data_IF_982018826627
#
_entry.id   IF_982018826627
#
_cell.length_a   1.000
_cell.length_b   1.000
_cell.length_c   1.000
_cell.angle_alpha   90.00
_cell.angle_beta   90.00
_cell.angle_gamma   90.00
#
_symmetry.space_group_name_H-M   'P 1'
#
loop_
_entity.id
_entity.type
_entity.pdbx_description
1 polymer ?
#
# COMPACT_ATOMS: atom_id res chain seq x y z
N UNK A 1 17.21 5.83 10.29
CA UNK A 1 16.07 6.24 10.43
C UNK A 1 15.21 4.79 10.55
N UNK A 2 15.00 3.81 9.10
CA UNK A 2 14.16 2.87 9.10
C UNK A 2 15.36 1.88 9.77
N UNK A 3 16.44 1.81 9.65
CA UNK A 3 17.10 0.45 9.96
C UNK A 3 17.13 0.20 11.54
N UNK A 4 16.73 1.31 11.95
CA UNK A 4 17.08 1.21 13.65
C UNK A 4 15.26 1.17 13.78
N UNK A 5 14.51 1.58 13.63
CA UNK A 5 13.12 1.21 13.93
C UNK A 5 12.57 -0.24 13.20
N UNK A 6 12.82 -0.63 12.49
CA UNK A 6 12.73 -2.21 11.83
C UNK A 6 13.92 -3.39 12.23
N UNK A 7 14.54 -2.45 13.06
CA UNK A 7 15.98 -4.31 13.36
C UNK A 7 16.45 -4.73 12.20
N UNK A 8 16.38 -3.64 11.08
CA UNK A 8 17.16 -4.33 9.30
C UNK A 8 18.46 -5.10 9.72
N UNK A 9 19.11 -6.36 9.40
CA UNK A 9 19.92 -6.78 9.02
C UNK A 9 20.23 -7.09 7.67
N UNK A 10 20.86 -6.52 6.69
CA UNK A 10 21.57 -6.50 5.36
C UNK A 10 21.86 -8.07 5.48
N UNK A 11 21.34 -9.04 4.33
CA UNK A 11 21.51 -10.51 3.89
C UNK A 11 22.99 -10.35 3.94
N UNK A 12 23.02 -11.44 5.07
CA UNK A 12 24.52 -12.01 4.45
C UNK A 12 23.95 -13.84 4.46
N UNK A 13 23.26 -14.20 4.44
CA UNK A 13 22.79 -15.54 4.32
C UNK A 13 21.50 -15.93 4.08
N UNK A 14 21.11 -15.86 2.37
CA UNK A 14 20.04 -16.85 1.89
C UNK A 14 19.98 -16.71 0.23
N UNK A 15 21.21 -17.72 0.02
CA UNK A 15 21.11 -18.01 -1.24
C UNK A 15 20.22 -17.64 -2.85
N UNK A 16 19.04 -17.91 -2.15
CA UNK A 16 17.74 -18.60 -2.89
C UNK A 16 17.06 -17.10 -3.20
N UNK A 17 17.07 -16.02 -2.11
CA UNK A 17 16.47 -14.64 -2.15
C UNK A 17 17.01 -13.98 -3.29
N UNK A 18 18.29 -13.98 -3.09
CA UNK A 18 19.56 -13.27 -3.85
C UNK A 18 19.21 -13.57 -5.15
N UNK A 19 19.66 -14.42 -5.35
CA UNK A 19 19.34 -14.86 -6.72
C UNK A 19 17.72 -14.67 -7.32
N UNK A 20 16.87 -15.21 -6.32
CA UNK A 20 15.43 -14.91 -7.28
C UNK A 20 15.02 -13.32 -7.27
N UNK A 21 16.04 -12.40 -6.14
CA UNK A 21 15.74 -10.92 -6.67
C UNK A 21 16.78 -10.42 -8.07
N UNK A 22 17.52 -11.26 -8.21
CA UNK A 22 18.96 -10.66 -9.28
C UNK A 22 18.56 -11.15 -10.96
N UNK A 23 17.67 -12.56 -10.85
CA UNK A 23 17.00 -13.09 -11.86
C UNK A 23 15.39 -11.75 -12.23
N UNK A 24 14.88 -11.35 -11.27
CA UNK A 24 13.65 -10.25 -11.30
C UNK A 24 14.35 -9.45 -12.07
N UNK A 25 15.80 -8.93 -11.56
CA UNK A 25 16.21 -7.75 -11.97
C UNK A 25 17.16 -7.45 -13.49
N UNK A 26 17.24 -8.52 -13.66
CA UNK A 26 17.77 -8.66 -14.77
C UNK A 26 16.59 -8.65 -16.05
N UNK A 27 15.85 -9.85 -15.83
CA UNK A 27 14.24 -9.51 -16.21
C UNK A 27 14.07 -7.95 -16.18
N UNK A 28 14.05 -7.36 -15.27
CA UNK A 28 13.48 -5.62 -15.58
C UNK A 28 14.57 -4.93 -16.13
N UNK A 29 15.57 -5.24 -16.32
CA UNK A 29 16.97 -4.20 -16.51
C UNK A 29 17.04 -3.21 -15.95
N UNK A 30 17.28 -3.74 -14.65
CA UNK A 30 17.35 -2.56 -13.32
C UNK A 30 18.21 -2.96 -12.32
N UNK A 31 18.78 -1.65 -11.77
CA UNK A 31 19.98 -2.04 -10.92
C UNK A 31 19.46 -3.05 -9.83
N UNK A 32 20.44 -3.70 -9.22
CA UNK A 32 20.04 -4.74 -8.01
C UNK A 32 19.89 -4.06 -6.83
N UNK A 33 18.89 -4.18 -6.06
CA UNK A 33 18.31 -2.97 -4.82
C UNK A 33 19.35 -3.69 -3.74
N UNK A 34 20.03 -3.27 -2.47
CA UNK A 34 20.53 -3.86 -1.49
C UNK A 34 19.26 -4.50 -0.64
N UNK A 35 19.76 -6.01 -0.44
CA UNK A 35 18.52 -6.92 0.39
C UNK A 35 19.05 -6.72 1.88
N UNK A 36 17.78 -6.74 2.75
CA UNK A 36 17.99 -7.18 3.36
C UNK A 36 16.46 -7.79 4.30
N UNK A 37 16.98 -8.47 5.53
CA UNK A 37 15.96 -9.08 6.23
C UNK A 37 15.68 -8.63 7.56
N UNK A 38 14.65 -8.46 7.82
CA UNK A 38 13.76 -8.03 9.09
C UNK A 38 13.29 -8.86 10.17
N UNK A 39 13.71 -8.95 11.23
CA UNK A 39 13.59 -10.13 12.31
C UNK A 39 12.19 -10.10 12.70
N UNK A 40 11.25 -10.33 12.36
CA UNK A 40 9.52 -9.81 12.81
C UNK A 40 8.68 -10.80 11.94
N UNK A 41 8.03 -11.42 12.92
CA UNK A 41 7.06 -12.77 12.34
C UNK A 41 5.84 -12.43 11.53
N UNK A 42 5.69 -10.83 11.49
CA UNK A 42 4.40 -10.37 9.95
C UNK A 42 5.15 -10.80 9.02
N UNK A 43 4.05 -11.22 7.74
CA UNK A 43 4.19 -11.18 6.74
C UNK A 43 4.28 -10.35 5.85
N UNK A 44 5.59 -9.47 5.76
CA UNK A 44 5.48 -8.08 4.98
C UNK A 44 6.71 -7.97 4.09
N UNK A 45 6.87 -7.47 3.75
CA UNK A 45 8.33 -6.89 2.53
C UNK A 45 7.85 -5.29 2.48
N UNK A 46 8.84 -4.61 2.00
CA UNK A 46 8.93 -3.44 1.37
C UNK A 46 10.37 -2.95 1.37
N UNK A 47 9.99 -1.56 0.28
CA UNK A 47 11.09 -1.19 -0.22
C UNK A 47 11.10 0.33 0.34
N UNK A 48 12.58 0.83 0.35
CA UNK A 48 12.96 2.03 0.54
C UNK A 48 13.89 2.45 -0.15
N UNK A 49 14.24 4.40 -0.08
CA UNK A 49 15.40 4.60 -0.73
C UNK A 49 14.91 5.74 -1.88
N UNK A 50 15.79 6.61 -2.33
CA UNK A 50 15.50 8.04 -2.96
C UNK A 50 15.38 7.71 -4.49
N UNK A 51 17.02 6.90 -4.84
CA UNK A 51 17.05 6.14 -6.26
C UNK A 51 16.84 4.91 -6.53
N UNK A 52 17.08 4.14 -7.56
CA UNK A 52 17.32 2.88 -7.90
C UNK A 52 18.17 2.24 -7.70
N UNK A 53 19.19 2.88 -7.68
CA UNK A 53 20.55 1.85 -7.28
C UNK A 53 21.20 2.38 -5.62
N UNK A 54 20.44 3.48 -5.08
CA UNK A 54 19.91 2.78 -3.47
C UNK A 54 19.23 2.59 -2.92
N UNK A 55 18.13 1.67 -3.53
CA UNK A 55 17.50 1.30 -3.13
C UNK A 55 17.47 -0.31 -2.24
N UNK A 56 16.41 -0.49 -1.49
CA UNK A 56 16.89 -1.26 -0.44
C UNK A 56 15.89 -2.21 0.04
N UNK A 57 15.24 -3.65 -0.94
CA UNK A 57 14.27 -4.72 -0.57
C UNK A 57 14.37 -5.10 0.94
N UNK A 58 13.76 -4.87 1.79
CA UNK A 58 13.62 -5.57 3.52
C UNK A 58 12.58 -6.61 3.04
N UNK A 59 12.52 -8.02 3.68
CA UNK A 59 11.85 -9.32 3.40
C UNK A 59 11.95 -9.51 4.90
N UNK A 60 11.45 -9.28 5.94
CA UNK A 60 10.41 -9.87 6.64
C UNK A 60 10.47 -11.31 6.97
N UNK A 61 10.87 -11.97 7.64
CA UNK A 61 11.41 -13.59 8.35
C UNK A 61 10.21 -14.40 8.07
N UNK A 62 8.68 -13.31 9.22
CA UNK A 62 7.38 -13.57 8.53
C UNK A 62 6.82 -14.41 7.21
N UNK A 63 6.75 -13.59 6.06
CA UNK A 63 6.98 -13.74 4.94
C UNK A 63 7.43 -14.59 4.28
N UNK A 64 9.30 -15.09 4.33
CA UNK A 64 9.63 -16.24 3.83
C UNK A 64 9.28 -17.98 4.50
N UNK A 65 8.62 -17.78 6.13
CA UNK A 65 8.37 -18.42 6.61
C UNK A 65 6.71 -18.97 6.38
N UNK A 66 5.75 -17.86 5.67
CA UNK A 66 4.35 -17.99 5.45
C UNK A 66 4.14 -18.26 3.63
N UNK A 67 4.97 -17.57 3.39
CA UNK A 67 4.54 -18.17 1.94
C UNK A 67 4.83 -19.03 1.25
N UNK A 68 4.89 -19.51 -0.29
CA UNK A 68 5.49 -20.09 -1.16
C UNK A 68 6.71 -19.40 -1.97
N UNK A 69 7.36 -20.02 -2.07
CA UNK A 69 8.43 -19.42 -3.36
C UNK A 69 8.23 -18.59 -4.55
N UNK A 70 7.13 -19.02 -5.03
CA UNK A 70 6.57 -18.61 -6.33
C UNK A 70 5.41 -17.23 -5.29
N UNK A 71 5.00 -17.30 -4.25
CA UNK A 71 4.13 -16.38 -3.72
C UNK A 71 5.05 -15.25 -3.23
N UNK A 72 6.73 -15.38 -3.27
CA UNK A 72 7.47 -14.43 -2.27
C UNK A 72 7.43 -14.01 -3.59
N UNK A 73 8.14 -14.72 -4.56
CA UNK A 73 8.79 -13.97 -6.36
C UNK A 73 8.27 -13.04 -6.52
N UNK A 74 6.48 -12.88 -6.62
CA UNK A 74 4.98 -12.58 -6.78
C UNK A 74 5.53 -10.77 -5.91
N UNK A 75 5.54 -11.45 -4.53
CA UNK A 75 5.75 -9.66 -3.80
C UNK A 75 6.83 -9.03 -4.25
N UNK A 76 8.16 -9.99 -4.34
CA UNK A 76 9.04 -9.40 -4.96
C UNK A 76 8.84 -8.91 -6.15
N UNK A 77 8.53 -9.10 -6.89
CA UNK A 77 7.68 -8.37 -8.00
C UNK A 77 6.89 -7.11 -8.20
N UNK A 78 6.24 -7.44 -6.77
CA UNK A 78 5.67 -6.00 -6.53
C UNK A 78 6.60 -4.85 -5.99
N UNK A 79 7.20 -5.41 -5.16
CA UNK A 79 8.36 -4.18 -4.64
C UNK A 79 8.84 -3.57 -5.40
N UNK A 80 9.50 -4.45 -6.52
CA UNK A 80 10.22 -3.80 -7.89
C UNK A 80 9.89 -2.82 -8.61
N UNK A 81 8.18 -2.83 -8.66
CA UNK A 81 7.77 -1.90 -9.31
C UNK A 81 7.42 -0.68 -8.77
N UNK A 82 7.54 -0.46 -7.12
CA UNK A 82 7.76 0.81 -6.37
C UNK A 82 8.84 1.18 -6.92
N UNK A 83 10.18 0.32 -7.12
CA UNK A 83 11.79 1.12 -7.25
C UNK A 83 11.30 1.40 -8.60
N UNK A 84 11.08 0.68 -9.55
CA UNK A 84 11.16 1.01 -11.11
C UNK A 84 10.26 2.17 -11.80
N UNK A 85 9.45 2.35 -10.65
CA UNK A 85 8.15 3.25 -10.82
C UNK A 85 8.91 4.87 -10.09
N UNK A 86 9.68 4.48 -9.21
CA UNK A 86 10.06 5.16 -8.46
C UNK A 86 9.25 6.19 -7.43
N UNK A 87 8.07 5.17 -7.17
CA UNK A 87 7.31 5.99 -6.42
C UNK A 87 7.19 6.53 -5.03
N UNK A 88 8.36 6.40 -4.44
CA UNK A 88 8.23 6.88 -3.61
C UNK A 88 8.98 8.81 -4.26
N UNK A 89 9.04 8.71 -4.41
CA UNK A 89 9.66 10.25 -5.11
C UNK A 89 8.28 10.95 -5.84
N UNK A 90 7.68 10.38 -6.61
CA UNK A 90 6.47 10.67 -7.04
C UNK A 90 5.13 11.18 -5.92
N UNK A 91 5.64 10.37 -4.89
CA UNK A 91 4.83 10.49 -3.46
C UNK A 91 5.25 12.04 -2.72
N UNK A 92 6.02 11.73 -2.78
CA UNK A 92 7.20 12.70 -1.65
C UNK A 92 6.51 14.01 -2.63
N UNK A 93 6.88 14.05 -3.84
CA UNK A 93 6.90 15.37 -4.56
C UNK A 93 5.48 15.56 -4.65
N UNK A 94 4.36 14.64 -4.65
CA UNK A 94 2.95 15.33 -4.40
C UNK A 94 2.17 15.37 -3.03
N UNK A 95 3.19 15.09 -2.34
CA UNK A 95 2.93 15.39 -0.92
C UNK A 95 3.45 16.65 -0.48
N UNK A 96 4.24 17.40 -1.15
CA UNK A 96 4.89 18.77 -1.05
C UNK A 96 3.60 19.90 -0.82
N UNK A 97 2.67 20.06 -1.57
CA UNK A 97 1.48 21.06 -1.35
C UNK A 97 0.46 20.69 -0.27
N UNK A 98 0.14 19.76 -0.14
CA UNK A 98 -0.24 19.37 0.94
C UNK A 98 0.31 19.79 2.07
N UNK A 99 1.34 19.38 2.55
CA UNK A 99 2.39 19.80 3.19
C UNK A 99 2.69 20.94 3.75
N UNK A 100 2.71 21.76 2.73
CA UNK A 100 3.07 23.36 2.71
C UNK A 100 1.25 23.94 3.13
N UNK A 101 0.66 23.64 2.47
CA UNK A 101 -0.76 24.17 3.02
C UNK A 101 -1.33 23.99 4.72
N UNK A 102 -0.88 22.39 5.03
CA UNK A 102 -0.91 22.40 6.16
C UNK A 102 0.17 23.27 7.14
N UNK A 103 1.09 23.33 6.97
CA UNK A 103 1.66 24.56 7.70
C UNK A 103 1.30 25.94 7.55
N UNK A 104 1.06 26.29 6.73
CA UNK A 104 0.24 27.55 6.55
C UNK A 104 -1.35 27.66 7.76
N UNK A 105 -2.04 26.73 7.60
CA UNK A 105 -2.59 26.48 8.30
C UNK A 105 -2.31 26.63 9.75
N UNK A 106 -1.46 25.79 10.29
CA UNK A 106 -0.63 26.20 11.13
C UNK A 106 0.14 26.98 12.54
N UNK A 107 0.51 27.64 11.28
CA UNK A 107 0.83 28.94 11.80
C UNK A 107 0.35 29.82 11.91
N UNK A 108 -0.82 30.26 11.09
CA UNK A 108 -2.21 30.11 10.88
C UNK A 108 -2.96 30.87 11.85
N UNK A 109 -3.28 29.55 12.61
CA UNK A 109 -3.71 29.11 13.90
C UNK A 109 -2.86 29.66 14.93
N UNK A 110 -1.65 29.25 15.22
CA UNK A 110 -0.89 29.19 16.08
C UNK A 110 -0.51 30.84 16.79
N UNK A 111 -0.52 31.84 15.46
CA UNK A 111 -0.73 33.68 15.75
C UNK A 111 -1.99 34.15 15.70
N UNK A 112 -3.07 33.17 15.28
CA UNK A 112 -4.52 34.05 15.39
C UNK A 112 -4.67 33.49 17.22
N UNK A 113 -4.32 32.34 17.80
CA UNK A 113 -4.58 32.14 19.34
C UNK A 113 -3.51 33.46 20.10
N UNK A 114 -2.72 33.84 19.27
CA UNK A 114 -1.60 34.65 20.74
C UNK A 114 -2.33 35.82 20.71
N UNK A 115 -2.80 36.27 19.20
CA UNK A 115 -3.36 37.38 19.16
C UNK A 115 -4.61 37.98 19.77
N UNK A 116 -5.28 36.80 20.30
CA UNK A 116 -6.41 37.22 20.99
C UNK A 116 -6.39 37.58 22.75
N UNK A 117 -4.65 37.32 23.06
CA UNK A 117 -4.79 37.23 24.57
C UNK A 117 -4.11 38.79 23.80
N UNK A 118 -3.72 39.62 23.69
CA UNK A 118 -3.28 41.07 23.19
C UNK A 118 -4.13 41.73 22.38
N UNK A 119 -5.80 42.28 23.35
CA UNK A 119 -6.44 43.69 22.88
C UNK A 119 -5.70 44.31 22.38
N UNK A 120 -5.19 44.59 21.46
CA UNK A 120 -4.21 45.76 21.08
C UNK A 120 -4.64 46.32 19.54
N UNK A 121 -5.57 47.60 19.36
CA UNK A 121 -5.52 47.49 17.27
C UNK A 121 -4.38 47.85 16.73
N UNK A 122 -4.63 47.01 15.80
CA UNK A 122 -3.54 47.19 14.66
C UNK A 122 -3.18 46.34 13.74
N UNK A 123 -3.87 45.44 12.73
CA UNK A 123 -3.24 44.54 12.04
C UNK A 123 -4.23 43.54 11.27
N UNK A 124 -5.17 43.39 10.33
CA UNK A 124 -5.75 41.97 10.00
C UNK A 124 -6.90 41.88 11.11
N UNK A 125 -7.67 42.41 10.81
CA UNK A 125 -8.70 41.55 11.84
C UNK A 125 -8.83 40.10 12.03
N UNK A 126 -8.91 39.49 13.36
CA UNK A 126 -8.75 38.38 13.55
C UNK A 126 -10.02 37.64 12.96
N UNK A 127 -10.35 37.68 12.49
CA UNK A 127 -11.85 37.18 11.40
C UNK A 127 -10.89 36.88 9.77
N UNK A 128 -10.21 37.71 9.05
CA UNK A 128 -9.08 37.29 7.66
C UNK A 128 -8.29 36.42 7.90
N UNK A 129 -7.57 36.17 9.66
CA UNK A 129 -6.38 35.34 9.59
C UNK A 129 -6.79 33.77 10.02
N UNK A 130 -8.56 33.52 10.75
CA UNK A 130 -9.30 32.77 11.02
C UNK A 130 -9.80 32.29 9.21
N UNK A 131 -9.63 33.00 8.67
CA UNK A 131 -10.78 32.82 7.30
C UNK A 131 -9.55 32.05 6.41
N UNK A 132 -8.13 32.67 6.31
CA UNK A 132 -7.00 32.26 5.64
C UNK A 132 -6.91 30.90 6.26
N UNK A 133 -6.67 30.56 7.80
CA UNK A 133 -6.18 29.41 8.16
C UNK A 133 -7.33 28.05 8.08
N UNK A 134 -8.73 28.35 7.80
CA UNK A 134 -9.53 27.55 7.27
C UNK A 134 -9.24 27.08 6.17
N UNK A 135 -8.95 28.24 5.42
CA UNK A 135 -9.09 28.26 3.42
C UNK A 135 -7.90 26.92 3.77
N UNK A 136 -6.72 27.30 4.16
CA UNK A 136 -5.73 26.38 3.74
C UNK A 136 -5.69 25.48 4.44
N UNK A 137 -6.53 24.72 5.75
CA UNK A 137 -6.86 23.69 6.19
C UNK A 137 -7.66 22.99 4.73
N UNK A 138 -8.49 23.39 4.18
CA UNK A 138 -9.23 22.91 3.66
C UNK A 138 -8.50 22.78 1.95
N UNK A 139 -7.35 22.99 1.92
CA UNK A 139 -6.73 22.74 0.69
C UNK A 139 -6.00 21.78 1.28
N UNK A 140 -5.22 21.71 2.26
CA UNK A 140 -4.40 20.11 2.81
C UNK A 140 -5.58 19.27 3.22
N UNK A 141 -6.61 19.00 3.40
CA UNK A 141 -6.97 18.21 3.29
C UNK A 141 -7.68 17.60 2.18
N UNK A 142 -8.01 18.07 0.81
CA UNK A 142 -8.10 18.50 -0.16
C UNK A 142 -6.98 17.56 -1.29
N UNK A 143 -6.26 18.24 -1.16
CA UNK A 143 -4.59 18.02 -1.34
C UNK A 143 -4.10 16.34 -0.97
N UNK A 144 -4.53 16.13 0.51
CA UNK A 144 -4.07 14.39 1.10
C UNK A 144 -5.05 13.39 0.58
N UNK A 145 -6.12 14.03 0.31
CA UNK A 145 -7.13 13.10 -0.35
C UNK A 145 -6.46 12.10 -1.83
N UNK A 146 -5.97 13.79 -2.55
CA UNK A 146 -5.71 13.25 -3.94
C UNK A 146 -4.37 12.51 -3.46
N UNK A 147 -3.00 12.64 -2.45
CA UNK A 147 -2.24 11.96 -2.05
C UNK A 147 -2.26 10.43 -1.89
N UNK A 148 -3.56 10.28 -1.11
CA UNK A 148 -4.01 8.71 -1.12
C UNK A 148 -5.05 8.50 -2.53
N UNK A 149 -5.69 9.01 -3.39
CA UNK A 149 -5.62 8.57 -4.78
C UNK A 149 -5.07 8.06 -5.17
N UNK A 150 -3.67 8.92 -5.77
CA UNK A 150 -2.40 8.99 -6.07
C UNK A 150 -1.43 7.33 -5.36
N UNK A 151 -1.32 7.12 -4.14
CA UNK A 151 -0.80 6.23 -3.19
C UNK A 151 -1.53 4.86 -4.17
N UNK A 152 -3.32 4.86 -4.01
CA UNK A 152 -3.56 3.63 -4.16
C UNK A 152 -4.27 3.33 -5.56
N UNK A 153 -3.12 4.42 -6.56
CA UNK A 153 -3.46 3.60 -8.03
C UNK A 153 -1.74 3.24 -8.16
N UNK A 154 -0.70 3.93 -7.78
CA UNK A 154 0.69 3.54 -7.49
C UNK A 154 0.48 1.89 -7.28
N UNK A 155 -0.29 1.53 -5.92
CA UNK A 155 -0.13 0.15 -5.94
C UNK A 155 -0.88 -1.13 -7.14
N UNK A 156 -2.01 -0.21 -7.42
CA UNK A 156 -2.68 -1.09 -8.82
C UNK A 156 -1.26 -1.00 -9.85
N UNK A 157 -0.39 -0.27 -10.28
CA UNK A 157 0.57 -0.16 -11.48
C UNK A 157 1.87 -1.34 -10.44
N UNK A 158 1.91 -1.55 -9.24
CA UNK A 158 2.98 -2.16 -9.26
C UNK A 158 2.40 -3.63 -8.82
N UNK A 159 1.09 -3.94 -8.66
CA UNK A 159 0.34 -4.81 -8.98
C UNK A 159 0.19 -5.44 -10.25
N UNK A 160 0.21 -4.97 -11.45
CA UNK A 160 0.27 -4.96 -12.93
C UNK A 160 1.51 -5.28 -13.40
N UNK A 161 2.70 -4.50 -12.72
CA UNK A 161 3.94 -5.12 -12.90
C UNK A 161 4.60 -6.58 -12.45
N UNK A 162 4.22 -6.32 -11.11
CA UNK A 162 4.20 -7.99 -10.58
C UNK A 162 3.84 -9.19 -11.78
N UNK A 163 2.44 -8.98 -12.26
CA UNK A 163 1.65 -10.32 -12.84
C UNK A 163 2.81 -10.03 -14.22
N UNK A 164 2.91 -8.96 -15.02
CA UNK A 164 4.23 -8.95 -16.21
C UNK A 164 5.06 -9.64 -15.96
N UNK A 165 6.07 -9.08 -14.68
CA UNK A 165 7.20 -9.63 -14.44
C UNK A 165 7.90 -10.84 -14.34
N UNK A 166 6.54 -11.79 -13.21
CA UNK A 166 6.28 -13.32 -12.86
C UNK A 166 5.93 -13.70 -14.04
N UNK A 167 4.75 -13.23 -15.18
CA UNK A 167 3.66 -14.12 -15.57
C UNK A 167 3.46 -14.66 -14.63
N UNK A 168 2.88 -14.33 -13.47
CA UNK A 168 2.10 -15.32 -12.59
C UNK A 168 1.10 -14.78 -11.28
N UNK A 169 0.52 -13.99 -11.82
CA UNK A 169 -0.82 -12.91 -11.34
C UNK A 169 -1.37 -14.30 -9.82
N UNK A 170 -1.82 -15.31 -10.28
CA UNK A 170 -2.12 -16.03 -9.42
C UNK A 170 -1.20 -16.31 -8.04
N UNK A 171 0.16 -16.01 -8.38
CA UNK A 171 0.56 -16.59 -7.10
C UNK A 171 0.72 -15.21 -6.29
N UNK A 172 0.50 -13.66 -6.75
CA UNK A 172 0.58 -12.56 -6.34
C UNK A 172 -1.10 -12.23 -5.48
N UNK A 173 -1.90 -12.98 -5.87
CA UNK A 173 -3.42 -13.40 -5.12
C UNK A 173 -3.13 -14.29 -4.07
N UNK A 174 -2.62 -15.59 -3.98
CA UNK A 174 -2.31 -16.43 -2.90
C UNK A 174 -1.58 -15.70 -1.87
N UNK A 175 -0.40 -14.46 -2.24
CA UNK A 175 0.57 -13.72 -1.54
C UNK A 175 -0.37 -12.85 -0.53
N UNK A 176 -1.50 -12.32 -1.47
CA UNK A 176 -2.67 -10.84 -0.84
C UNK A 176 -2.83 -11.75 -0.19
N UNK A 177 -3.27 -12.67 -0.23
CA UNK A 177 -4.76 -13.72 0.64
C UNK A 177 -4.05 -14.03 1.97
N UNK A 178 -2.86 -14.39 2.08
CA UNK A 178 -1.68 -15.03 3.24
C UNK A 178 -1.83 -13.93 4.13
N UNK A 179 -0.98 -12.76 3.54
CA UNK A 179 -0.14 -11.60 4.15
C UNK A 179 -1.41 -11.22 5.30
N UNK A 180 -3.36 -10.46 4.31
CA UNK A 180 -3.96 -9.99 4.90
C UNK A 180 -4.18 -10.97 6.12
N UNK A 181 -4.66 -12.59 5.79
CA UNK A 181 -4.87 -13.25 7.11
C UNK A 181 -3.43 -13.04 7.93
N UNK A 182 -2.52 -13.24 7.65
CA UNK A 182 -1.08 -13.31 8.68
C UNK A 182 -1.73 -11.73 9.48
N UNK A 183 -1.41 -10.64 8.76
CA UNK A 183 -1.24 -9.34 9.21
C UNK A 183 -2.60 -9.36 10.28
N UNK A 184 -4.04 -9.69 10.02
CA UNK A 184 -5.27 -9.57 10.92
C UNK A 184 -5.04 -10.59 12.00
N UNK A 185 -3.92 -11.28 12.42
CA UNK A 185 -3.65 -12.33 13.41
C UNK A 185 -2.64 -11.84 14.35
N UNK A 186 -0.94 -10.79 13.86
CA UNK A 186 -0.08 -10.15 13.63
C UNK A 186 -0.46 -8.83 14.96
N UNK A 187 0.11 -9.15 16.09
CA UNK A 187 0.24 -7.66 17.01
C UNK A 187 0.00 -6.45 16.34
N UNK A 188 -0.73 -5.53 17.01
CA UNK A 188 -1.34 -3.72 16.48
C UNK A 188 0.75 -2.85 16.86
N UNK A 189 1.05 -3.05 15.32
CA UNK A 189 2.41 -2.43 14.76
C UNK A 189 2.07 -0.74 15.28
N UNK A 190 3.41 -0.32 15.55
CA UNK A 190 3.30 1.23 14.99
C UNK A 190 2.94 2.00 14.48
N UNK A 191 2.06 2.56 14.51
CA UNK A 191 1.79 3.58 13.30
C UNK A 191 3.01 4.09 12.52
N UNK A 192 4.11 4.28 12.60
CA UNK A 192 5.41 4.44 11.98
C UNK A 192 5.48 3.74 10.47
N UNK A 193 5.49 2.22 11.25
CA UNK A 193 5.84 0.90 10.73
C UNK A 193 5.23 0.73 9.44
N UNK A 194 3.57 1.04 9.71
CA UNK A 194 2.51 0.82 8.86
C UNK A 194 2.61 1.24 7.41
N UNK A 195 3.00 2.55 7.49
CA UNK A 195 3.76 2.97 5.73
C UNK A 195 4.35 1.84 4.99
N UNK A 196 4.97 0.99 5.46
CA UNK A 196 5.97 0.14 4.73
C UNK A 196 5.15 -1.62 4.54
N UNK A 197 3.73 -1.12 4.80
CA UNK A 197 3.00 -2.95 5.09
C UNK A 197 2.62 -2.89 3.76
N UNK A 198 3.02 -3.48 2.87
CA UNK A 198 2.07 -4.14 1.28
C UNK A 198 0.91 -4.16 1.36
N UNK A 199 0.49 -4.65 2.59
CA UNK A 199 -1.14 -4.27 2.46
C UNK A 199 -1.78 -3.23 4.22
N UNK A 200 -2.16 -3.10 4.31
CA UNK A 200 -2.74 -2.13 5.80
C UNK A 200 -3.08 -3.08 6.64
N UNK A 201 -2.33 -3.14 7.61
CA UNK A 201 -2.80 -3.94 8.95
C UNK A 201 -4.23 -3.90 9.38
N UNK A 202 -4.56 -2.58 9.52
CA UNK A 202 -5.78 -2.01 10.27
C UNK A 202 -6.94 -2.27 9.41
N UNK A 203 -6.73 -2.04 7.84
CA UNK A 203 -7.87 -2.84 7.08
C UNK A 203 -7.83 -4.24 6.72
N UNK A 204 -6.70 -5.14 6.94
CA UNK A 204 -6.72 -6.54 6.68
C UNK A 204 -7.58 -6.94 7.95
N UNK A 205 -6.80 -6.68 9.18
CA UNK A 205 -7.96 -7.07 10.36
C UNK A 205 -9.50 -6.68 10.23
N UNK A 206 -9.76 -5.94 9.86
CA UNK A 206 -11.10 -5.60 9.58
C UNK A 206 -11.94 -6.56 8.48
N UNK A 207 -11.27 -6.65 7.12
CA UNK A 207 -11.83 -7.35 6.07
C UNK A 207 -11.57 -8.86 5.89
N UNK A 208 -10.83 -9.44 7.10
CA UNK A 208 -10.82 -10.78 7.47
C UNK A 208 -11.76 -11.23 8.59
N UNK A 209 -12.25 -9.64 9.51
CA UNK A 209 -13.11 -9.76 10.26
C UNK A 209 -14.87 -9.57 10.22
N UNK A 210 -14.61 -9.38 8.79
CA UNK A 210 -15.84 -9.28 7.81
C UNK A 210 -16.13 -9.86 7.35
N UNK A 211 -15.04 -10.79 6.74
CA UNK A 211 -15.57 -12.15 6.00
C UNK A 211 -16.04 -13.20 7.24
N UNK A 212 -15.47 -12.61 8.07
CA UNK A 212 -15.79 -13.89 8.84
C UNK A 212 -16.98 -13.85 10.03
N UNK A 213 -17.38 -12.59 10.14
CA UNK A 213 -18.68 -12.14 10.65
C UNK A 213 -19.51 -12.45 9.52
N UNK A 214 -19.30 -12.51 8.32
CA UNK A 214 -20.25 -13.17 7.23
C UNK A 214 -20.23 -14.02 6.96
N UNK A 215 -19.06 -15.29 7.16
CA UNK A 215 -19.29 -15.89 6.45
C UNK A 215 -20.78 -17.18 6.41
N UNK A 216 -21.32 -17.12 7.26
CA UNK A 216 -22.62 -17.69 6.87
C UNK A 216 -23.80 -16.52 6.44
N UNK A 217 -23.50 -15.65 5.89
CA UNK A 217 -24.01 -15.23 5.03
C UNK A 217 -23.62 -15.52 3.31
N UNK A 218 -22.39 -15.92 3.45
CA UNK A 218 -21.54 -15.70 1.82
C UNK A 218 -21.37 -17.17 1.90
N UNK A 219 -21.17 -17.99 1.88
CA UNK A 219 -21.12 -19.45 2.39
C UNK A 219 -22.45 -19.67 1.95
N UNK A 220 -22.82 -20.30 0.59
CA UNK A 220 -23.76 -20.56 -0.16
C UNK A 220 -24.05 -21.91 0.17
N UNK A 221 -22.89 -22.65 0.20
CA UNK A 221 -22.89 -24.25 0.29
C UNK A 221 -23.02 -24.49 1.76
N UNK A 222 -22.67 -23.89 2.68
CA UNK A 222 -22.72 -24.11 4.48
C UNK A 222 -21.26 -25.40 4.66
N UNK A 223 -20.49 -25.30 3.90
CA UNK A 223 -18.91 -26.11 3.91
C UNK A 223 -18.24 -25.90 5.13
N UNK A 224 -18.24 -24.27 5.41
CA UNK A 224 -17.48 -23.26 6.54
C UNK A 224 -16.25 -23.17 5.46
N UNK A 225 -15.79 -22.78 4.21
CA UNK A 225 -15.37 -22.62 3.43
C UNK A 225 -15.42 -21.79 2.18
N UNK A 226 -15.16 -20.69 1.96
CA UNK A 226 -15.36 -19.59 0.88
C UNK A 226 -14.91 -20.16 -0.65
N UNK A 227 -15.54 -20.62 -1.00
CA UNK A 227 -15.30 -20.79 -2.18
C UNK A 227 -14.64 -20.10 -3.59
N UNK A 228 -14.03 -20.07 -4.60
CA UNK A 228 -13.34 -18.82 -5.19
C UNK A 228 -14.58 -17.71 -5.99
N UNK A 229 -15.81 -18.47 -5.59
CA UNK A 229 -16.99 -18.02 -6.59
C UNK A 229 -17.65 -16.83 -5.17
N UNK A 230 -17.62 -17.71 -4.07
CA UNK A 230 -18.67 -17.04 -3.07
C UNK A 230 -17.68 -16.02 -2.39
N UNK A 231 -16.20 -16.28 -2.74
CA UNK A 231 -15.40 -14.79 -2.00
C UNK A 231 -15.47 -13.75 -3.08
N UNK A 232 -15.82 -14.28 -4.22
CA UNK A 232 -16.21 -13.25 -5.73
C UNK A 232 -17.22 -12.26 -5.17
N UNK A 233 -18.54 -13.04 -5.17
CA UNK A 233 -19.76 -12.74 -4.06
C UNK A 233 -19.94 -11.66 -2.88
N UNK A 234 -19.32 -12.07 -1.92
CA UNK A 234 -18.71 -11.24 -0.95
C UNK A 234 -17.61 -10.18 -1.51
N UNK A 235 -16.64 -10.44 -1.85
CA UNK A 235 -16.00 -8.88 -2.38
C UNK A 235 -16.85 -8.34 -3.29
N UNK A 236 -17.65 -8.20 -4.07
CA UNK A 236 -18.51 -7.33 -4.56
C UNK A 236 -19.44 -7.09 -3.94
N UNK A 237 -19.90 -7.43 -3.05
CA UNK A 237 -21.15 -6.90 -2.14
C UNK A 237 -20.66 -6.15 -1.15
N UNK A 238 -19.36 -6.12 -0.47
CA UNK A 238 -18.55 -5.30 -0.13
C UNK A 238 -18.08 -4.07 -0.53
N UNK A 239 -17.59 -4.13 -2.12
CA UNK A 239 -17.33 -2.95 -2.78
C UNK A 239 -18.85 -2.09 -3.09
N UNK A 240 -19.63 -2.61 -3.09
CA UNK A 240 -20.60 -1.53 -2.88
C UNK A 240 -21.20 -0.99 -1.34
N UNK A 241 -20.68 -1.41 -0.76
CA UNK A 241 -21.38 -0.30 0.86
C UNK A 241 -20.79 1.10 0.50
N UNK A 242 -21.27 1.97 0.90
CA UNK A 242 -20.94 3.58 1.70
C UNK A 242 -20.26 3.60 2.27
N UNK A 243 -20.21 2.92 3.57
CA UNK A 243 -18.87 2.81 4.19
C UNK A 243 -17.80 2.63 3.88
N UNK A 244 -17.72 1.90 3.28
CA UNK A 244 -16.39 1.17 2.48
C UNK A 244 -15.75 1.91 1.82
N UNK A 245 -16.68 2.63 0.76
CA UNK A 245 -15.90 3.62 -0.29
C UNK A 245 -15.60 4.59 0.82
N UNK A 246 -16.26 5.24 1.73
CA UNK A 246 -15.94 6.44 2.88
C UNK A 246 -14.75 5.94 2.64
N UNK A 247 -14.33 4.98 3.30
CA UNK A 247 -12.84 4.85 4.26
C UNK A 247 -11.86 4.55 3.33
N UNK A 248 -12.03 3.94 2.48
CA UNK A 248 -11.42 3.88 1.53
C UNK A 248 -10.49 5.32 0.88
N UNK A 249 -11.42 6.29 0.61
CA UNK A 249 -10.77 8.00 0.23
C UNK A 249 -9.29 7.74 1.15
N UNK A 250 -9.28 8.04 2.59
CA UNK A 250 -8.61 7.65 3.82
C UNK A 250 -7.79 6.69 4.12
N UNK A 251 -7.57 5.61 2.75
CA UNK A 251 -6.31 4.82 2.92
C UNK A 251 -5.43 5.20 1.67
N UNK A 252 -4.22 4.61 1.97
CA UNK A 252 -3.12 4.60 1.46
C UNK A 252 -2.95 3.65 0.12
N UNK A 253 -3.96 2.54 1.04
CA UNK A 253 -3.54 1.14 0.39
C UNK A 253 -5.19 0.68 -0.41
N UNK A 254 -5.32 0.30 -1.44
CA UNK A 254 -6.50 -0.10 -2.04
C UNK A 254 -6.77 -1.40 -1.08
N UNK A 255 -8.03 -1.81 -0.86
CA UNK A 255 -8.91 -3.29 -0.59
C UNK A 255 -8.10 -3.93 -0.86
N UNK A 256 -7.63 -5.33 -0.31
CA UNK A 256 -7.23 -6.32 -0.93
C UNK A 256 -7.81 -7.06 -1.76
N UNK A 257 -9.22 -7.01 -1.80
CA UNK A 257 -10.64 -7.30 -2.75
C UNK A 257 -10.33 -6.86 -3.98
N UNK A 258 -9.98 -5.34 -4.27
CA UNK A 258 -9.61 -4.49 -5.20
C UNK A 258 -8.87 -4.94 -6.10
N UNK A 259 -7.62 -5.08 -5.51
CA UNK A 259 -6.47 -6.05 -6.14
C UNK A 259 -6.45 -7.55 -6.96
N UNK A 260 -7.20 -8.45 -5.97
CA UNK A 260 -7.52 -9.69 -6.13
C UNK A 260 -8.22 -9.61 -7.35
N UNK A 261 -9.23 -8.82 -8.04
CA UNK A 261 -10.40 -8.70 -8.54
C UNK A 261 -9.41 -8.33 -10.03
N UNK A 262 -8.68 -6.96 -9.60
CA UNK A 262 -7.37 -6.87 -11.28
C UNK A 262 -6.62 -7.95 -11.65
N UNK A 263 -6.24 -8.48 -10.72
CA UNK A 263 -5.35 -9.63 -10.96
C UNK A 263 -5.99 -10.86 -11.65
N UNK A 264 -7.16 -11.14 -11.51
CA UNK A 264 -7.63 -11.98 -11.71
C UNK A 264 -8.20 -11.79 -13.12
N UNK A 265 -8.67 -10.37 -13.83
CA UNK A 265 -8.60 -10.36 -14.99
C UNK A 265 -7.13 -9.92 -15.87
N UNK A 266 -6.39 -9.82 -14.93
CA UNK A 266 -4.82 -9.93 -15.79
C UNK A 266 -4.63 -11.17 -15.97
N UNK A 267 -5.31 -12.27 -15.54
CA UNK A 267 -4.61 -13.83 -15.21
C UNK A 267 -5.61 -14.15 -16.58
N UNK A 268 -6.70 -13.57 -16.79
CA UNK A 268 -7.59 -13.90 -18.20
C UNK A 268 -7.21 -13.56 -19.17
N UNK A 269 -6.29 -11.70 -19.04
CA UNK A 269 -6.22 -11.14 -20.32
C UNK A 269 -4.72 -12.05 -20.82
N UNK A 270 -3.82 -12.25 -19.69
CA UNK A 270 -2.90 -13.07 -20.03
C UNK A 270 -2.94 -15.17 -20.49
N UNK A 271 -3.82 -15.37 -20.33
CA UNK A 271 -4.16 -16.59 -20.60
C UNK A 271 -4.70 -16.81 -22.08
N UNK A 272 -5.65 -15.81 -23.04
CA UNK A 272 -6.13 -15.31 -23.92
C UNK A 272 -4.68 -15.03 -25.04
N UNK A 273 -3.54 -14.96 -24.79
CA UNK A 273 -2.35 -14.72 -25.37
C UNK A 273 -1.93 -13.11 -26.03
N UNK A 274 -3.01 -12.62 -25.83
CA UNK A 274 -3.71 -11.34 -26.96
C UNK A 274 -3.00 -10.06 -26.00
N UNK A 275 -2.18 -10.21 -25.06
CA UNK A 275 -1.93 -9.02 -24.21
C UNK A 275 -0.69 -8.17 -24.84
N UNK A 276 -0.90 -6.48 -24.13
CA UNK A 276 0.41 -5.92 -24.66
C UNK A 276 0.33 -5.03 -22.90
N UNK A 277 1.59 -4.73 -22.79
CA UNK A 277 1.97 -4.05 -21.21
C UNK A 277 0.91 -3.03 -21.27
N UNK A 278 0.96 -2.44 -22.55
CA UNK A 278 -0.32 -0.87 -22.24
C UNK A 278 -1.68 -1.55 -22.29
N UNK A 279 -2.18 -2.94 -22.48
CA UNK A 279 -3.62 -3.63 -22.75
C UNK A 279 -3.26 -3.39 -20.90
N UNK A 280 -2.74 -3.89 -20.64
CA UNK A 280 -2.63 -4.40 -19.03
C UNK A 280 -3.01 -3.14 -17.84
N UNK A 281 -2.54 -1.96 -18.22
CA UNK A 281 -2.04 -1.07 -17.70
C UNK A 281 -3.84 0.12 -17.74
N UNK A 282 -4.37 -0.67 -19.07
CA UNK A 282 -5.86 0.17 -18.98
C UNK A 282 -7.07 -0.36 -18.24
N UNK A 283 -5.94 -1.67 -17.67
CA UNK A 283 -7.19 -1.94 -16.66
C UNK A 283 -8.04 -1.41 -15.13
N UNK A 284 -6.85 -0.35 -15.13
CA UNK A 284 -6.32 0.73 -13.99
C UNK A 284 -7.28 2.25 -14.13
#
# INVERSE_FOLDING_TARGET
>A
MVQISTGLRYLRENPWLEKTVKELCDKAKMPLPKIAIVNDPSPNAFTFGYTSRSATLAVHKGLLEKLSREEIEAVIGHELGHIKHRDAFVITAISALPLLAYLIARTTFSFGRVSDSRRGKGGWSGLTIFLLAILSYTIYIIGQLFVYGFSRMREHYADVYSAILTRNPRSLIGALARISYGLALAPKENAAVRAFYISDPIYASREVKGILEKEEIYDLNKDGVLDERELEIAMEKEAQSTWVKVNIMFSTHPPTYRRIMLLKQIEKELSTGNFSEKSLYRLI
#
